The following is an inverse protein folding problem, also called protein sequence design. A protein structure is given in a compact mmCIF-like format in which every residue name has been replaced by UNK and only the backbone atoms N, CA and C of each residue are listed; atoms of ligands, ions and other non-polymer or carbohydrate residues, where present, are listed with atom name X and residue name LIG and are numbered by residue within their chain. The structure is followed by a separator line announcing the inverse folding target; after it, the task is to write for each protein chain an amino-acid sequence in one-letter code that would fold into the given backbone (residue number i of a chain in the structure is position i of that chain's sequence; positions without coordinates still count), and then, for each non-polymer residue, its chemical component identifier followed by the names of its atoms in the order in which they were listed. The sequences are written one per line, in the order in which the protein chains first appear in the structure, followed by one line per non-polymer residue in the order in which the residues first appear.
data_IF_853510629935
#
_entry.id   IF_853510629935
#
_cell.length_a   1.000
_cell.length_b   1.000
_cell.length_c   1.000
_cell.angle_alpha   90.00
_cell.angle_beta   90.00
_cell.angle_gamma   90.00
#
_symmetry.space_group_name_H-M   'P 1'
#
loop_
_entity.id
_entity.type
_entity.pdbx_description
1 polymer ?
#
# COMPACT_ATOMS: atom_id res chain seq x y z
N UNK A 1 11.66 -20.26 4.45
CA UNK A 1 9.83 -19.82 4.06
C UNK A 1 9.21 -18.80 4.70
N UNK A 2 9.57 -17.84 4.93
CA UNK A 2 8.68 -16.65 5.46
C UNK A 2 7.08 -16.31 5.19
N UNK A 3 6.13 -16.79 6.31
CA UNK A 3 4.70 -17.02 6.12
C UNK A 3 4.03 -15.86 7.03
N UNK A 4 3.51 -14.87 6.02
CA UNK A 4 2.69 -13.87 7.22
C UNK A 4 1.43 -14.36 7.08
N UNK A 5 0.71 -14.80 7.83
CA UNK A 5 -0.55 -15.22 8.19
C UNK A 5 -1.54 -14.32 7.51
N UNK A 6 -1.43 -13.05 7.75
CA UNK A 6 -2.53 -12.05 7.19
C UNK A 6 -2.40 -11.97 5.44
N UNK A 7 -1.41 -12.12 5.36
CA UNK A 7 -1.40 -11.67 3.87
C UNK A 7 -1.65 -13.27 3.25
N UNK A 8 -0.64 -14.15 3.76
CA UNK A 8 -1.27 -15.86 3.16
C UNK A 8 -3.21 -15.85 3.25
N UNK A 9 -3.89 -15.70 4.15
CA UNK A 9 -5.13 -15.70 4.40
C UNK A 9 -5.40 -14.65 3.50
N UNK A 10 -5.47 -13.35 2.91
CA UNK A 10 -5.83 -13.02 2.00
C UNK A 10 -5.62 -13.60 0.10
N UNK A 11 -4.57 -13.84 0.04
CA UNK A 11 -4.39 -14.44 -1.18
C UNK A 11 -5.19 -15.75 -1.80
N UNK A 12 -5.27 -16.57 -0.15
CA UNK A 12 -6.06 -17.36 -0.43
C UNK A 12 -7.23 -16.73 -0.68
N UNK A 13 -7.86 -16.09 -0.22
CA UNK A 13 -9.22 -15.29 -0.85
C UNK A 13 -9.52 -15.17 -2.03
N UNK A 14 -8.10 -14.73 -2.43
CA UNK A 14 -7.70 -13.62 -3.69
C UNK A 14 -8.41 -14.46 -4.42
N UNK A 15 -7.58 -15.66 -4.46
CA UNK A 15 -7.29 -16.70 -5.37
C UNK A 15 -8.77 -17.90 -4.99
N UNK A 16 -9.45 -18.07 -4.15
CA UNK A 16 -10.69 -18.63 -4.49
C UNK A 16 -11.88 -17.93 -4.71
N UNK A 17 -11.78 -16.23 -5.23
CA UNK A 17 -12.75 -15.69 -5.95
C UNK A 17 -12.97 -14.95 -6.94
N UNK A 18 -11.43 -14.67 -7.06
CA UNK A 18 -11.35 -13.77 -8.26
C UNK A 18 -9.87 -14.72 -9.37
N UNK A 19 -9.84 -16.15 -9.72
CA UNK A 19 -9.49 -16.54 -10.14
C UNK A 19 -9.93 -16.58 -11.64
N UNK A 20 -9.45 -16.10 -12.72
CA UNK A 20 -9.87 -16.65 -14.18
C UNK A 20 -9.60 -17.93 -14.28
N UNK A 21 -10.71 -19.03 -14.44
CA UNK A 21 -10.57 -20.16 -15.04
C UNK A 21 -10.75 -20.22 -16.35
N UNK A 22 -10.88 -19.12 -16.94
CA UNK A 22 -11.22 -19.14 -18.85
C UNK A 22 -10.14 -18.51 -19.00
N UNK A 23 -8.64 -18.69 -18.74
CA UNK A 23 -8.16 -18.23 -19.54
C UNK A 23 -7.13 -19.01 -20.89
N UNK A 24 -6.66 -18.36 -21.61
CA UNK A 24 -6.62 -19.01 -22.73
C UNK A 24 -5.16 -18.59 -23.46
N UNK A 25 -4.56 -19.46 -23.81
CA UNK A 25 -2.90 -19.82 -24.37
C UNK A 25 -3.03 -20.38 -25.61
N UNK A 26 -2.53 -19.45 -26.53
CA UNK A 26 -2.09 -20.33 -27.77
C UNK A 26 -1.22 -21.13 -27.77
N UNK A 27 -1.43 -22.59 -27.85
CA UNK A 27 -0.48 -23.74 -27.83
C UNK A 27 0.07 -23.62 -29.27
N UNK A 28 -1.06 -23.92 -30.79
CA UNK A 28 -0.63 -24.26 -31.99
C UNK A 28 -1.17 -23.12 -32.77
N UNK A 29 0.39 -22.55 -33.41
CA UNK A 29 0.24 -21.13 -34.17
C UNK A 29 -0.52 -21.50 -35.58
N UNK A 30 -0.82 -22.67 -36.21
CA UNK A 30 -0.64 -23.14 -37.73
C UNK A 30 -2.32 -23.60 -37.41
N UNK A 31 -2.80 -24.28 -36.84
CA UNK A 31 -3.84 -24.83 -35.98
C UNK A 31 -4.82 -24.06 -35.47
N UNK A 32 -4.01 -22.63 -34.98
CA UNK A 32 -5.14 -21.53 -34.37
C UNK A 32 -5.42 -22.44 -33.30
N UNK A 33 -5.02 -23.65 -32.41
CA UNK A 33 -5.66 -24.45 -31.14
C UNK A 33 -4.99 -23.48 -29.63
N UNK A 34 -6.12 -23.41 -28.92
CA UNK A 34 -5.98 -22.52 -27.33
C UNK A 34 -6.18 -23.58 -26.66
N UNK A 35 -5.33 -23.52 -25.52
CA UNK A 35 -5.56 -24.17 -24.73
C UNK A 35 -6.03 -23.20 -23.02
N UNK A 36 -7.04 -23.97 -22.25
CA UNK A 36 -7.56 -23.11 -21.44
C UNK A 36 -7.10 -23.85 -19.94
N UNK A 37 -6.53 -22.45 -19.24
CA UNK A 37 -6.21 -22.95 -17.86
C UNK A 37 -6.62 -21.64 -16.66
N UNK A 38 -7.09 -22.22 -15.89
CA UNK A 38 -6.92 -21.12 -14.19
C UNK A 38 -5.62 -20.21 -13.95
N UNK A 39 -6.26 -19.13 -14.12
CA UNK A 39 -4.70 -17.90 -14.16
C UNK A 39 -5.16 -17.24 -12.94
N UNK A 40 -4.44 -17.10 -12.01
CA UNK A 40 -4.92 -15.48 -11.04
C UNK A 40 -2.90 -15.32 -10.55
N UNK A 41 -2.70 -13.85 -10.74
CA UNK A 41 -1.39 -13.48 -10.51
C UNK A 41 -1.50 -12.38 -9.56
N UNK A 42 -2.44 -12.24 -8.63
CA UNK A 42 -2.81 -10.75 -7.87
C UNK A 42 -2.56 -11.56 -5.74
N UNK A 43 -1.88 -10.78 -6.11
CA UNK A 43 -0.93 -11.24 -4.63
C UNK A 43 -0.80 -10.15 -3.37
N UNK A 44 -1.35 -9.69 -2.62
CA UNK A 44 -0.67 -9.58 -1.46
C UNK A 44 0.80 -9.74 -0.89
N UNK A 45 1.14 -8.92 -0.71
CA UNK A 45 2.77 -8.64 0.54
C UNK A 45 2.22 -8.04 1.42
N UNK A 46 2.95 -7.91 2.74
CA UNK A 46 2.79 -7.44 3.98
C UNK A 46 3.73 -6.73 4.43
N UNK A 47 3.89 -5.57 4.32
CA UNK A 47 5.20 -4.74 4.53
C UNK A 47 4.64 -4.18 6.43
N UNK A 48 5.94 -4.09 6.85
CA UNK A 48 5.87 -3.79 8.74
C UNK A 48 6.46 -4.77 9.18
N UNK A 49 6.48 -5.01 10.67
CA UNK A 49 5.80 -4.22 11.53
C UNK A 49 6.58 -2.92 10.92
N UNK A 50 5.30 -1.74 11.77
CA UNK A 50 5.99 -0.59 11.79
C UNK A 50 6.21 0.04 13.16
N UNK A 51 6.60 1.11 13.05
CA UNK A 51 6.62 1.75 14.89
C UNK A 51 5.27 2.48 15.10
N UNK A 52 5.02 3.42 14.45
CA UNK A 52 4.05 4.60 14.03
C UNK A 52 3.27 5.03 12.94
N UNK A 53 2.05 5.07 12.86
CA UNK A 53 1.37 5.94 11.84
C UNK A 53 0.81 6.98 12.48
N UNK A 54 1.10 7.82 11.85
CA UNK A 54 0.49 8.72 12.03
C UNK A 54 -1.13 9.60 10.86
N UNK A 55 -1.99 9.70 11.32
CA UNK A 55 -3.08 10.05 10.29
C UNK A 55 -4.13 11.62 11.05
N UNK A 56 -3.70 12.65 10.30
CA UNK A 56 -4.86 13.56 10.30
C UNK A 56 -5.84 13.61 10.88
N UNK A 57 -7.00 14.57 11.28
CA UNK A 57 -8.07 14.94 10.73
C UNK A 57 -8.49 15.77 10.00
N UNK A 58 -9.60 16.50 9.60
CA UNK A 58 -10.23 17.13 8.88
C UNK A 58 -10.62 18.18 10.05
N UNK A 59 -10.59 19.80 9.50
CA UNK A 59 -11.48 20.80 10.28
C UNK A 59 -12.71 20.51 10.00
N UNK A 60 -13.32 20.39 9.04
CA UNK A 60 -14.66 19.90 9.03
C UNK A 60 -14.72 18.85 9.88
N UNK A 61 -16.51 18.61 10.16
CA UNK A 61 -17.15 17.82 11.03
C UNK A 61 -17.69 16.59 9.49
N UNK A 62 -17.28 14.83 10.24
CA UNK A 62 -18.02 13.86 9.35
C UNK A 62 -17.23 14.19 8.13
N UNK A 63 -15.88 14.56 7.61
CA UNK A 63 -14.99 14.95 6.30
C UNK A 63 -14.01 13.51 7.48
N UNK A 64 -13.09 12.76 6.46
CA UNK A 64 -12.21 12.60 6.49
C UNK A 64 -11.16 12.78 5.48
N UNK A 65 -9.73 13.02 5.95
CA UNK A 65 -8.72 13.51 4.70
C UNK A 65 -8.26 12.00 4.61
N UNK A 66 -8.47 11.60 3.36
CA UNK A 66 -7.94 10.58 2.49
C UNK A 66 -6.62 10.78 1.93
N UNK A 67 -5.92 9.93 1.57
CA UNK A 67 -4.30 10.24 1.44
C UNK A 67 -3.33 11.19 2.72
N UNK A 68 -3.35 11.50 3.45
CA UNK A 68 -2.32 12.29 4.10
C UNK A 68 -2.32 10.96 5.20
N UNK A 69 -0.94 10.85 5.44
CA UNK A 69 -0.16 10.00 6.36
C UNK A 69 0.74 9.86 6.48
N UNK A 70 1.86 9.73 7.57
CA UNK A 70 3.06 9.76 7.86
C UNK A 70 3.47 8.54 8.40
N UNK A 71 4.57 7.37 8.30
CA UNK A 71 4.87 5.74 8.67
C UNK A 71 6.19 5.78 9.23
N UNK A 72 6.65 5.49 10.20
CA UNK A 72 7.96 5.32 10.43
C UNK A 72 8.19 4.30 11.03
N UNK A 73 9.75 3.33 10.61
CA UNK A 73 10.08 2.43 11.01
C UNK A 73 10.71 2.30 12.61
N UNK A 74 11.13 0.92 13.26
CA UNK A 74 11.25 1.16 14.44
C UNK A 74 12.67 1.61 14.63
N UNK A 75 13.89 2.10 13.66
CA UNK A 75 15.11 2.92 14.11
C UNK A 75 14.67 4.40 14.04
N UNK A 76 13.00 4.46 13.80
CA UNK A 76 12.34 6.10 14.25
C UNK A 76 12.79 6.88 12.42
N UNK A 77 13.14 6.10 11.39
CA UNK A 77 13.41 6.62 10.56
C UNK A 77 12.07 6.77 9.81
N UNK A 78 11.58 7.90 9.02
CA UNK A 78 10.67 7.56 7.97
C UNK A 78 10.74 6.97 6.95
N UNK A 79 9.74 5.86 7.00
CA UNK A 79 9.62 5.06 6.03
C UNK A 79 8.72 5.63 5.08
N UNK A 80 7.68 6.09 5.33
CA UNK A 80 6.31 6.66 3.97
C UNK A 80 5.98 7.73 4.90
N UNK A 81 5.78 8.91 3.51
CA UNK A 81 5.14 9.99 3.83
C UNK A 81 4.35 10.39 2.42
N UNK A 82 2.71 10.56 2.63
CA UNK A 82 1.87 11.00 1.76
C UNK A 82 0.69 12.17 2.00
N UNK A 83 0.83 12.87 1.36
CA UNK A 83 -0.19 13.58 1.21
C UNK A 83 0.36 15.44 1.51
N UNK A 84 1.30 15.02 2.74
CA UNK A 84 1.77 16.04 3.36
C UNK A 84 2.50 17.46 2.75
N UNK A 85 2.02 18.46 2.76
CA UNK A 85 3.37 19.63 2.30
C UNK A 85 4.65 19.39 2.14
N UNK A 86 5.43 18.78 3.29
CA UNK A 86 7.05 18.17 3.25
C UNK A 86 7.22 17.92 2.01
N UNK A 87 6.58 17.15 1.52
CA UNK A 87 6.60 16.21 -0.08
C UNK A 87 6.07 16.85 -0.86
N UNK A 88 5.22 18.06 -1.12
CA UNK A 88 4.82 18.88 -1.99
C UNK A 88 6.08 20.03 -2.85
N UNK A 89 6.03 20.32 -4.00
CA UNK A 89 6.83 21.14 -4.71
C UNK A 89 5.59 22.61 -4.75
N UNK A 90 6.18 23.65 -3.86
CA UNK A 90 6.14 25.20 -3.86
C UNK A 90 4.99 24.93 -2.92
N UNK A 91 4.96 24.53 -1.72
CA UNK A 91 4.39 24.53 -0.48
C UNK A 91 5.43 25.59 0.30
N UNK A 92 4.58 26.72 1.02
CA UNK A 92 5.25 27.58 2.37
C UNK A 92 6.76 26.77 3.39
N UNK A 93 7.47 27.06 2.93
CA UNK A 93 8.76 26.94 3.77
C UNK A 93 8.39 26.43 5.38
N UNK A 94 7.83 27.34 5.86
CA UNK A 94 7.71 27.43 7.19
C UNK A 94 6.41 26.01 7.83
N UNK A 95 6.08 25.88 6.64
CA UNK A 95 4.82 24.80 7.01
C UNK A 95 5.86 23.16 7.23
N UNK A 96 6.61 22.93 5.88
CA UNK A 96 7.42 22.24 5.72
C UNK A 96 8.27 21.70 6.73
N UNK A 97 9.34 22.55 7.34
CA UNK A 97 9.82 22.63 8.39
C UNK A 97 9.58 22.65 9.64
N UNK A 98 8.07 23.15 9.74
CA UNK A 98 7.41 22.88 10.89
C UNK A 98 6.93 21.37 11.03
N UNK A 99 6.34 20.94 10.14
CA UNK A 99 5.92 19.22 9.59
C UNK A 99 6.64 18.32 10.10
N UNK A 100 8.43 18.56 9.62
CA UNK A 100 9.34 18.06 9.60
C UNK A 100 9.79 17.71 11.31
N UNK A 101 9.68 18.93 12.35
CA UNK A 101 10.14 18.82 13.52
C UNK A 101 8.82 18.38 14.44
N UNK A 102 7.62 18.45 14.33
CA UNK A 102 6.50 17.89 14.71
C UNK A 102 6.88 16.61 14.73
N UNK A 103 6.98 16.01 13.64
CA UNK A 103 6.98 14.26 13.53
C UNK A 103 7.64 13.76 14.15
N UNK A 104 8.90 14.42 14.16
CA UNK A 104 10.20 13.75 14.94
C UNK A 104 9.73 13.97 16.69
N UNK A 105 8.89 14.97 16.84
CA UNK A 105 7.67 15.06 18.46
C UNK A 105 7.25 14.04 18.30
N UNK A 106 6.67 13.30 17.66
CA UNK A 106 5.53 12.40 17.90
C UNK A 106 6.17 10.90 18.40
N UNK A 107 7.47 10.59 17.66
CA UNK A 107 8.67 9.31 17.92
C UNK A 107 9.08 9.58 19.50
N UNK A 108 9.05 10.80 20.02
CA UNK A 108 9.66 10.89 21.68
C UNK A 108 8.47 10.26 22.72
#
# INVERSE_FOLDING_TARGET
VTVSYPGAMLNLLVHKHFTNHQYQDLVDKDKLTYSTKSENSIFFEVDGPYRAMILPSSTEEDKLLKKRYAVFNHDGSLAELKGFELKRRGELQIIKSFQEQLFAKFLE
#
